data_IF_153970805654
#
_entry.id   IF_153970805654
#
_cell.length_a   1.000
_cell.length_b   1.000
_cell.length_c   1.000
_cell.angle_alpha   90.00
_cell.angle_beta   90.00
_cell.angle_gamma   90.00
#
_symmetry.space_group_name_H-M   'P 1'
#
loop_
_entity.id
_entity.type
_entity.pdbx_description
1 polymer ?
#
# COMPACT_ATOMS: atom_id res chain seq x y z
N UNK A 1 0.25 0.13 14.28
CA UNK A 1 0.23 1.68 13.54
C UNK A 1 1.05 3.01 14.11
N UNK A 2 1.36 3.57 13.99
CA UNK A 2 2.24 4.90 13.97
C UNK A 2 1.01 5.98 14.24
N UNK A 3 1.19 6.39 15.55
CA UNK A 3 -0.36 7.42 15.50
C UNK A 3 0.27 8.75 14.76
N UNK A 4 1.28 9.36 14.64
CA UNK A 4 1.90 10.42 13.62
C UNK A 4 1.18 10.24 11.98
N UNK A 5 1.06 8.66 11.05
CA UNK A 5 0.74 8.91 10.52
C UNK A 5 -0.72 9.43 10.12
N UNK A 6 -0.38 10.38 9.23
CA UNK A 6 -1.61 10.54 8.38
C UNK A 6 -2.63 9.75 7.22
N UNK A 7 -1.58 9.73 6.08
CA UNK A 7 -1.68 8.74 4.81
C UNK A 7 -0.54 8.02 4.64
N UNK A 8 -0.76 7.22 3.82
CA UNK A 8 0.13 6.20 3.49
C UNK A 8 -0.22 6.29 1.70
N UNK A 9 0.67 6.00 1.29
CA UNK A 9 0.55 5.60 -0.46
C UNK A 9 1.83 4.48 -0.52
N UNK A 10 1.05 3.41 -1.63
CA UNK A 10 2.26 2.38 -2.22
C UNK A 10 2.14 2.82 -3.52
N UNK A 11 3.17 2.79 -3.75
CA UNK A 11 3.59 3.48 -5.77
C UNK A 11 4.36 1.93 -6.11
N UNK A 12 3.83 1.44 -6.64
CA UNK A 12 4.39 0.30 -7.56
C UNK A 12 4.81 0.05 -8.87
N UNK A 13 6.33 -0.46 -8.69
CA UNK A 13 7.15 -0.11 -10.04
C UNK A 13 7.77 -1.60 -10.15
N UNK A 14 7.00 -1.88 -11.15
CA UNK A 14 6.52 -3.58 -12.41
C UNK A 14 7.32 -3.03 -13.56
N UNK A 15 8.38 -3.00 -13.36
CA UNK A 15 9.22 -3.01 -14.73
C UNK A 15 9.51 -4.53 -15.84
N UNK A 16 8.51 -5.83 -15.11
CA UNK A 16 9.08 -6.80 -15.54
C UNK A 16 7.82 -7.26 -16.00
N UNK A 17 6.69 -6.61 -15.92
CA UNK A 17 5.02 -6.90 -16.17
C UNK A 17 4.82 -8.09 -15.47
N UNK A 18 5.37 -7.92 -14.37
CA UNK A 18 4.72 -9.34 -13.85
C UNK A 18 2.87 -9.25 -13.15
N UNK A 19 2.82 -10.23 -12.75
CA UNK A 19 1.09 -10.28 -12.97
C UNK A 19 0.54 -9.10 -12.24
N UNK A 20 -0.65 -8.54 -12.55
CA UNK A 20 -1.24 -7.57 -11.95
C UNK A 20 -1.77 -8.27 -10.46
N UNK A 21 -2.15 -9.37 -10.23
CA UNK A 21 -2.95 -9.91 -8.88
C UNK A 21 -1.96 -9.32 -8.18
N UNK A 22 -0.46 -9.51 -8.08
CA UNK A 22 0.69 -9.21 -7.24
C UNK A 22 0.53 -7.76 -6.77
N UNK A 23 -1.02 -6.87 -6.43
CA UNK A 23 -0.85 -5.65 -6.28
C UNK A 23 -1.26 -5.90 -4.42
N UNK A 24 -2.14 -4.78 -4.02
CA UNK A 24 -2.55 -5.27 -2.39
C UNK A 24 -3.95 -5.38 -2.49
N UNK A 25 -3.94 -6.58 -2.15
CA UNK A 25 -4.98 -7.11 -1.20
C UNK A 25 -6.29 -6.34 -0.39
N UNK A 26 -7.19 -6.25 -0.17
CA UNK A 26 -8.34 -5.77 0.75
C UNK A 26 -9.07 -6.62 1.14
N UNK A 27 -9.43 -6.55 2.26
CA UNK A 27 -9.80 -7.59 3.12
C UNK A 27 -11.42 -6.95 3.65
N UNK A 28 -12.44 -7.68 4.34
CA UNK A 28 -13.36 -7.09 4.77
C UNK A 28 -13.38 -7.67 5.73
N UNK A 29 -14.14 -7.19 7.06
CA UNK A 29 -14.57 -7.47 8.53
C UNK A 29 -14.00 -8.61 8.75
N UNK A 30 -14.42 -9.79 7.59
CA UNK A 30 -14.37 -11.41 8.14
C UNK A 30 -13.17 -11.82 7.36
N UNK A 31 -12.17 -11.12 7.30
CA UNK A 31 -10.85 -10.89 6.70
C UNK A 31 -10.70 -11.91 5.47
N UNK A 32 -12.04 -12.32 4.50
CA UNK A 32 -11.94 -12.44 3.38
C UNK A 32 -11.93 -11.38 2.35
N UNK A 33 -10.83 -11.83 1.49
CA UNK A 33 -10.09 -10.74 0.09
C UNK A 33 -11.43 -10.35 -0.76
N UNK A 34 -11.61 -9.22 -0.32
CA UNK A 34 -12.51 -8.59 -1.09
C UNK A 34 -12.16 -8.02 -2.38
N UNK A 35 -10.86 -7.41 -2.68
CA UNK A 35 -10.45 -6.33 -4.31
C UNK A 35 -8.86 -6.92 -4.22
N UNK A 36 -8.33 -6.81 -5.27
CA UNK A 36 -7.13 -6.52 -4.96
C UNK A 36 -6.85 -5.38 -6.32
N UNK A 37 -5.88 -4.49 -5.65
CA UNK A 37 -5.35 -3.19 -6.08
C UNK A 37 -4.48 -3.77 -7.54
N UNK A 38 -4.51 -3.20 -8.65
CA UNK A 38 -3.59 -3.75 -9.35
C UNK A 38 -1.82 -3.90 -9.50
N UNK A 39 -1.20 -4.20 -9.24
CA UNK A 39 0.29 -4.06 -9.48
C UNK A 39 0.90 -3.65 -11.06
N UNK A 40 0.71 -2.26 -11.75
CA UNK A 40 1.21 -2.14 -12.42
C UNK A 40 1.93 -0.66 -12.34
N UNK A 41 2.74 -1.14 -13.47
CA UNK A 41 3.97 0.06 -13.51
C UNK A 41 3.72 1.48 -13.21
N UNK A 42 4.15 2.56 -12.32
CA UNK A 42 3.82 3.60 -12.11
C UNK A 42 2.73 4.10 -11.88
N UNK A 43 2.00 3.21 -10.90
CA UNK A 43 0.37 3.08 -10.65
C UNK A 43 0.71 2.61 -8.88
N UNK A 44 -0.55 3.43 -8.22
CA UNK A 44 -0.56 3.06 -6.83
C UNK A 44 -1.74 3.96 -6.20
N UNK A 45 -1.95 3.89 -4.62
CA UNK A 45 -3.12 4.41 -4.15
C UNK A 45 -2.97 4.79 -3.11
N UNK A 46 -3.47 5.54 -2.21
CA UNK A 46 -3.66 6.38 -0.92
C UNK A 46 -4.78 5.73 -0.04
N UNK A 47 -4.50 5.17 1.09
CA UNK A 47 -5.32 5.07 2.45
C UNK A 47 -4.67 5.71 3.26
N UNK A 48 -6.14 6.18 4.31
CA UNK A 48 -5.87 6.84 5.72
C UNK A 48 -5.87 5.50 6.64
N UNK A 49 -5.43 5.51 8.03
CA UNK A 49 -5.59 4.32 8.79
C UNK A 49 -6.86 4.01 9.33
N UNK A 50 -7.75 3.31 9.59
CA UNK A 50 -9.23 3.22 10.00
C UNK A 50 -9.70 1.94 10.82
N UNK A 51 -10.46 1.89 11.85
CA UNK A 51 -11.39 0.64 11.76
C UNK A 51 -11.48 -0.55 10.13
N UNK A 52 -11.17 -1.69 10.84
CA UNK A 52 -11.60 -2.40 9.05
C UNK A 52 -10.74 -1.97 7.90
N UNK A 53 -9.99 -1.42 8.03
CA UNK A 53 -9.04 -1.06 6.74
C UNK A 53 -7.80 -2.12 6.50
N UNK A 54 -8.27 -3.42 6.44
CA UNK A 54 -7.19 -4.53 6.39
C UNK A 54 -6.85 -4.92 4.99
N UNK A 55 -5.07 -4.78 4.71
CA UNK A 55 -5.05 -4.92 3.76
C UNK A 55 -3.55 -5.77 3.85
N UNK A 56 -3.19 -5.99 2.50
CA UNK A 56 -1.75 -7.27 2.76
C UNK A 56 -1.64 -7.78 0.94
N UNK A 57 -0.69 -8.80 1.06
CA UNK A 57 -0.71 -9.94 0.10
C UNK A 57 -0.99 -10.85 0.59
N UNK A 58 -1.83 -11.70 -0.37
CA UNK A 58 -1.68 -13.08 0.01
C UNK A 58 -0.54 -14.01 -0.61
N UNK A 59 -0.06 -14.92 -0.43
CA UNK A 59 1.19 -15.88 -0.88
C UNK A 59 0.87 -16.19 -2.36
N UNK A 60 2.01 -15.35 -3.11
CA UNK A 60 1.23 -15.44 -4.56
C UNK A 60 2.95 -15.65 -5.38
N UNK A 61 2.91 -16.35 -6.29
CA UNK A 61 3.76 -16.39 -7.43
C UNK A 61 4.82 -15.18 -7.53
N UNK A 62 6.01 -14.97 -7.24
CA UNK A 62 6.48 -13.79 -7.96
C UNK A 62 7.65 -14.51 -8.71
N UNK A 63 7.59 -13.94 -10.32
CA UNK A 63 8.17 -14.61 -11.09
C UNK A 63 9.86 -14.36 -10.92
N UNK A 64 10.02 -12.61 -10.78
CA UNK A 64 11.02 -12.08 -11.26
C UNK A 64 11.85 -11.43 -9.73
N UNK A 65 10.51 -10.66 -9.41
CA UNK A 65 10.38 -9.25 -8.01
C UNK A 65 9.31 -8.59 -8.53
N UNK A 66 9.57 -8.09 -6.85
CA UNK A 66 7.72 -7.32 -6.66
C UNK A 66 8.76 -6.07 -5.73
N UNK A 67 8.42 -4.78 -6.56
CA UNK A 67 9.01 -3.58 -5.62
C UNK A 67 7.90 -2.88 -6.10
N UNK A 68 8.25 -1.65 -4.50
CA UNK A 68 6.71 -0.94 -4.36
C UNK A 68 7.92 0.06 -3.57
N UNK A 69 7.46 1.63 -3.50
CA UNK A 69 7.92 2.49 -2.01
C UNK A 69 6.69 2.92 -1.69
N UNK A 70 6.73 2.71 -0.15
CA UNK A 70 5.85 3.05 0.39
C UNK A 70 6.27 4.24 1.09
N UNK A 71 5.06 5.44 0.92
CA UNK A 71 5.46 6.69 1.40
C UNK A 71 4.43 7.19 2.57
N UNK A 72 4.79 7.30 3.81
CA UNK A 72 3.89 8.04 4.61
C UNK A 72 3.67 9.29 5.09
N UNK A 73 2.86 9.93 5.03
CA UNK A 73 2.52 11.18 5.44
C UNK A 73 2.12 11.46 6.55
N UNK A 74 3.30 11.76 7.70
CA UNK A 74 3.38 11.86 8.91
C UNK A 74 3.43 13.19 9.33
N UNK A 75 2.12 13.70 10.66
CA UNK A 75 2.89 14.93 11.52
C UNK A 75 3.32 14.55 13.07
N UNK A 76 4.07 15.45 12.82
CA UNK A 76 5.16 15.16 14.60
C UNK A 76 5.49 16.39 14.98
N UNK A 77 5.68 17.47 16.38
CA UNK A 77 6.42 18.20 16.43
C UNK A 77 7.99 18.72 15.79
N UNK A 78 8.01 19.17 15.31
CA UNK A 78 9.20 19.33 14.32
C UNK A 78 9.47 20.90 14.87
N UNK A 79 10.98 21.08 14.30
CA UNK A 79 11.61 22.43 14.99
C UNK A 79 11.71 22.94 13.90
N UNK A 80 11.55 22.55 12.68
CA UNK A 80 11.06 23.18 11.45
C UNK A 80 9.50 23.38 11.48
N UNK A 81 9.02 24.61 11.84
CA UNK A 81 7.40 24.98 10.92
C UNK A 81 7.55 25.39 9.83
N UNK A 82 6.76 24.38 9.27
CA UNK A 82 6.18 25.13 8.00
C UNK A 82 4.94 25.32 7.74
N UNK A 83 5.02 26.96 7.59
CA UNK A 83 3.94 27.96 7.84
C UNK A 83 2.90 27.38 6.88
#
# INVERSE_FOLDING_TARGET
DIKEKLLSCLLFVNEFNEPEELGTDFYNEKLEKVKTVPYKNNYGYFFSSGPNTWHGMEKKEIVKERRCLQVNYVTFPTDWKVE
#
